data_IF_411034380277
#
_entry.id   IF_411034380277
#
_cell.length_a   1.000
_cell.length_b   1.000
_cell.length_c   1.000
_cell.angle_alpha   90.00
_cell.angle_beta   90.00
_cell.angle_gamma   90.00
#
_symmetry.space_group_name_H-M   'P 1'
#
loop_
_entity.id
_entity.type
_entity.pdbx_description
1 polymer ?
#
# COMPACT_ATOMS: atom_id res chain seq x y z
N UNK A 1 2.77 -10.22 -17.14
CA UNK A 1 2.79 -9.08 -17.91
C UNK A 1 1.84 -8.85 -18.33
N UNK A 2 0.78 -8.30 -17.20
CA UNK A 2 -0.17 -7.35 -17.59
C UNK A 2 -0.87 -7.01 -16.62
N UNK A 3 -0.70 -7.61 -15.46
CA UNK A 3 -0.84 -6.57 -13.92
C UNK A 3 -0.53 -5.18 -14.09
N UNK A 4 0.84 -4.82 -13.94
CA UNK A 4 2.02 -3.83 -13.82
C UNK A 4 1.45 -2.93 -14.52
N UNK A 5 0.82 -3.07 -15.99
CA UNK A 5 -0.04 -2.01 -16.89
C UNK A 5 -0.73 -1.47 -16.24
N UNK A 6 -1.82 -2.62 -15.65
CA UNK A 6 -2.96 -2.12 -14.85
C UNK A 6 -3.02 -1.08 -13.24
N UNK A 7 -1.71 -1.56 -12.83
CA UNK A 7 -1.62 -1.03 -11.53
C UNK A 7 -1.07 0.48 -11.95
N UNK A 8 -0.35 0.44 -12.88
CA UNK A 8 -0.13 1.52 -13.22
C UNK A 8 -1.34 3.08 -13.63
N UNK A 9 -1.78 2.26 -14.78
CA UNK A 9 -3.05 2.90 -15.14
C UNK A 9 -3.95 3.44 -14.29
N UNK A 10 -4.54 2.32 -13.21
CA UNK A 10 -4.89 2.63 -12.19
C UNK A 10 -4.47 3.66 -11.23
N UNK A 11 -3.15 3.66 -10.70
CA UNK A 11 -2.55 4.54 -9.76
C UNK A 11 -2.98 6.23 -10.94
N UNK A 12 -2.35 6.42 -12.18
CA UNK A 12 -2.44 7.28 -12.83
C UNK A 12 -4.05 8.05 -12.50
N UNK A 13 -4.98 6.77 -12.96
CA UNK A 13 -6.24 7.32 -13.36
C UNK A 13 -7.09 8.49 -12.23
N UNK A 14 -6.31 7.93 -10.23
CA UNK A 14 -6.75 7.82 -9.11
C UNK A 14 -6.07 9.23 -9.03
N UNK A 15 -4.74 9.38 -9.37
CA UNK A 15 -4.37 10.79 -8.74
C UNK A 15 -4.69 11.95 -10.11
N UNK A 16 -5.03 11.26 -11.30
CA UNK A 16 -5.74 12.18 -12.48
C UNK A 16 -7.06 12.53 -11.43
N UNK A 17 -7.83 11.79 -10.51
CA UNK A 17 -8.83 12.48 -9.65
C UNK A 17 -8.53 13.01 -8.54
N UNK A 18 -7.30 13.19 -8.68
CA UNK A 18 -7.11 13.97 -6.71
C UNK A 18 -7.08 13.25 -5.93
N UNK A 19 -7.01 11.85 -6.06
CA UNK A 19 -7.19 11.18 -4.50
C UNK A 19 -5.52 11.03 -4.20
N UNK A 20 -5.69 11.03 -2.92
CA UNK A 20 -4.08 10.15 -2.25
C UNK A 20 -3.94 8.95 -2.07
N UNK A 21 -3.00 8.57 -2.83
CA UNK A 21 -2.35 7.24 -3.16
C UNK A 21 -1.61 6.33 -1.89
N UNK A 22 -1.92 5.03 -1.30
CA UNK A 22 -1.12 4.94 -0.60
C UNK A 22 -0.44 3.08 -0.92
N UNK A 23 0.65 3.31 -1.99
CA UNK A 23 1.31 2.09 -2.63
C UNK A 23 1.70 1.60 -1.92
N UNK A 24 1.41 -0.02 -1.71
CA UNK A 24 2.51 -1.49 -0.51
C UNK A 24 2.70 -2.52 -1.74
N UNK A 25 3.66 -3.07 -1.02
CA UNK A 25 3.54 -4.74 -1.31
C UNK A 25 4.08 -5.60 -0.03
N UNK A 26 4.30 -7.03 -0.03
CA UNK A 26 4.64 -7.37 0.88
C UNK A 26 6.00 -7.74 1.06
N UNK A 27 6.68 -7.53 -0.17
CA UNK A 27 8.60 -7.52 0.12
C UNK A 27 8.94 -6.34 -0.64
N UNK A 28 10.14 -5.76 -0.49
CA UNK A 28 11.28 -4.87 -0.58
C UNK A 28 11.21 -4.54 -2.35
N UNK A 29 11.43 -6.37 -2.89
CA UNK A 29 11.74 -6.58 -4.30
C UNK A 29 10.53 -6.02 -4.89
N UNK A 30 9.38 -6.76 -4.43
CA UNK A 30 7.87 -6.01 -5.10
C UNK A 30 7.35 -4.60 -5.17
N UNK A 31 7.85 -4.15 -3.91
CA UNK A 31 7.55 -2.50 -3.55
C UNK A 31 8.77 -1.19 -5.23
N UNK A 32 9.79 -1.97 -4.71
CA UNK A 32 10.72 -1.01 -5.68
C UNK A 32 10.39 -1.32 -7.47
N UNK A 33 9.82 -2.69 -7.99
CA UNK A 33 9.30 -2.99 -8.83
C UNK A 33 8.21 -1.99 -9.13
N UNK A 34 7.12 -2.28 -8.43
CA UNK A 34 5.99 -0.91 -8.41
C UNK A 34 6.17 0.56 -8.22
N UNK A 35 7.32 0.74 -7.37
CA UNK A 35 7.95 2.18 -7.60
C UNK A 35 7.83 2.35 -9.01
N UNK A 36 8.77 1.70 -9.68
CA UNK A 36 9.37 1.65 -11.17
C UNK A 36 8.27 1.81 -12.07
N UNK A 37 7.12 1.12 -11.95
CA UNK A 37 6.56 1.13 -12.78
C UNK A 37 5.21 2.23 -12.66
N UNK A 38 5.06 2.71 -11.32
CA UNK A 38 3.75 3.77 -11.27
C UNK A 38 4.79 4.90 -11.07
N UNK A 39 6.06 5.30 -11.35
CA UNK A 39 6.64 6.32 -11.04
C UNK A 39 6.34 7.16 -10.04
N UNK A 40 5.79 6.43 -8.73
CA UNK A 40 5.71 6.37 -7.66
C UNK A 40 6.30 6.11 -6.05
N UNK A 41 6.28 6.86 -5.03
CA UNK A 41 6.90 6.38 -4.06
C UNK A 41 5.95 4.75 -3.69
N UNK A 42 6.12 3.75 -3.38
CA UNK A 42 5.86 2.20 -3.03
C UNK A 42 6.63 1.89 -1.64
N UNK A 43 5.85 1.24 -1.07
CA UNK A 43 6.69 0.96 0.26
C UNK A 43 6.57 -1.06 0.82
N UNK A 44 6.82 -1.36 1.79
CA UNK A 44 6.29 -2.77 2.14
C UNK A 44 5.00 -2.10 2.89
N UNK A 45 4.11 -3.30 2.94
CA UNK A 45 3.42 -3.23 3.72
C UNK A 45 3.80 -2.89 5.33
N UNK A 46 4.67 -3.56 5.89
CA UNK A 46 5.66 -3.06 7.58
C UNK A 46 5.56 -1.47 6.94
N UNK A 47 6.29 -1.35 6.48
CA UNK A 47 6.77 0.21 6.23
C UNK A 47 5.76 1.34 6.14
N UNK A 48 4.64 0.79 5.34
CA UNK A 48 3.70 1.59 5.69
C UNK A 48 3.05 1.75 6.77
N UNK A 49 2.83 0.77 7.37
CA UNK A 49 1.87 0.37 8.39
C UNK A 49 3.06 1.40 10.04
N UNK A 50 4.37 1.67 9.25
CA UNK A 50 5.46 2.12 10.21
C UNK A 50 5.57 0.88 11.08
N UNK A 51 6.55 -0.53 11.07
CA UNK A 51 6.41 -1.46 11.82
C UNK A 51 7.74 -1.11 12.51
N UNK A 52 7.84 -1.06 14.07
CA UNK A 52 8.80 -0.75 15.08
C UNK A 52 8.91 -1.79 15.62
N UNK A 53 9.65 -1.67 17.03
CA UNK A 53 9.61 -2.38 18.01
C UNK A 53 8.95 -2.29 18.97
N UNK A 54 7.82 -1.42 18.84
CA UNK A 54 6.85 -1.28 19.90
C UNK A 54 5.52 -1.72 18.87
N UNK A 55 5.39 -2.09 17.66
CA UNK A 55 4.50 -2.35 16.93
C UNK A 55 4.16 -1.36 15.68
N UNK A 56 3.05 -1.75 15.03
CA UNK A 56 2.98 -0.90 14.23
C UNK A 56 2.22 0.93 14.40
N UNK A 57 2.81 2.07 13.96
CA UNK A 57 2.41 3.19 14.26
C UNK A 57 1.19 3.41 13.56
N UNK A 58 0.83 2.90 12.70
CA UNK A 58 -0.29 3.09 11.92
C UNK A 58 -1.42 2.01 12.34
N UNK A 59 -2.56 2.36 12.72
CA UNK A 59 -3.77 1.25 13.15
C UNK A 59 -4.71 2.22 13.32
N UNK A 60 -5.86 1.75 13.89
CA UNK A 60 -7.06 2.19 14.00
C UNK A 60 -7.28 3.14 15.30
N UNK A 61 -6.33 3.95 15.82
CA UNK A 61 -6.00 4.89 16.47
C UNK A 61 -5.03 6.25 16.18
N UNK A 62 -4.90 5.62 14.96
CA UNK A 62 -3.35 6.23 13.90
C UNK A 62 -3.69 6.15 12.71
N UNK A 63 -4.70 5.99 11.79
CA UNK A 63 -5.27 5.35 10.92
C UNK A 63 -4.16 6.23 9.44
N UNK A 64 -3.85 5.11 8.49
CA UNK A 64 -3.44 5.73 7.19
C UNK A 64 -3.97 6.93 6.75
N UNK A 65 -3.11 8.14 6.47
CA UNK A 65 -3.64 9.18 5.10
C UNK A 65 -3.02 8.54 3.72
N UNK A 66 -4.48 8.30 3.44
CA UNK A 66 -4.90 7.86 1.98
C UNK A 66 -6.01 7.73 2.03
N UNK A 67 -6.58 8.08 0.45
CA UNK A 67 -7.52 7.66 -0.23
C UNK A 67 -7.78 6.55 -0.49
N UNK A 68 -6.89 6.18 -1.04
CA UNK A 68 -6.88 4.83 -1.72
C UNK A 68 -5.49 3.71 -1.46
N UNK A 69 -5.65 2.56 -0.96
CA UNK A 69 -3.84 1.81 -0.80
C UNK A 69 -4.17 0.31 -1.70
N UNK A 70 -3.24 0.53 -2.55
CA UNK A 70 -3.28 -0.30 -3.74
C UNK A 70 -2.06 -1.05 -3.02
N UNK A 71 -2.18 -2.77 -3.34
CA UNK A 71 -1.21 -3.41 -2.74
C UNK A 71 -1.33 -4.49 -3.91
N UNK A 72 0.26 -4.80 -4.40
CA UNK A 72 1.07 -5.22 -5.66
C UNK A 72 1.36 -7.04 -4.51
N UNK A 73 0.86 -8.00 -5.37
CA UNK A 73 1.50 -9.39 -4.82
C UNK A 73 0.69 -10.22 -3.31
N UNK A 74 -0.63 -9.14 -3.01
CA UNK A 74 -1.64 -9.74 -2.25
C UNK A 74 -1.91 -11.46 -1.75
N UNK A 75 -1.38 -11.75 -2.89
CA UNK A 75 -1.40 -13.48 -2.55
C UNK A 75 -0.24 -14.01 -1.32
N UNK A 76 0.57 -13.06 -1.44
CA UNK A 76 2.02 -13.79 -0.66
C UNK A 76 1.80 -12.52 0.83
N UNK A 77 0.42 -12.19 0.89
CA UNK A 77 0.32 -11.41 2.64
C UNK A 77 -0.31 -12.73 3.49
N UNK A 78 -0.04 -12.60 4.65
CA UNK A 78 -0.56 -13.25 5.47
C UNK A 78 -1.71 -12.61 6.63
N UNK A 79 -2.21 -13.26 6.86
CA UNK A 79 -3.92 -12.80 7.42
C UNK A 79 -3.45 -12.01 8.50
N UNK A 80 -2.15 -11.95 9.76
CA UNK A 80 -2.15 -11.06 10.69
C UNK A 80 -1.57 -9.76 10.14
N UNK A 81 -0.89 -9.43 9.09
CA UNK A 81 -0.43 -8.71 8.18
C UNK A 81 -1.51 -7.61 7.84
N UNK A 82 -2.55 -8.57 6.63
CA UNK A 82 -3.58 -7.89 6.15
C UNK A 82 -4.46 -7.56 7.07
N UNK A 83 -4.78 -7.98 8.20
CA UNK A 83 -5.60 -7.65 9.41
C UNK A 83 -5.17 -6.25 10.03
N UNK A 84 -4.11 -6.16 9.96
CA UNK A 84 -3.23 -4.77 10.47
C UNK A 84 -3.37 -3.87 9.70
N UNK A 85 -3.09 -4.12 8.44
CA UNK A 85 -3.64 -3.17 7.27
C UNK A 85 -4.69 -2.21 7.09
N UNK A 86 -5.92 -3.35 7.79
CA UNK A 86 -7.17 -3.26 7.39
C UNK A 86 -8.04 -1.98 8.42
N UNK A 87 -7.08 -2.78 10.03
CA UNK A 87 -7.36 -1.84 10.78
C UNK A 87 -6.40 -0.64 11.19
N UNK A 88 -6.00 0.10 10.41
CA UNK A 88 -4.93 0.98 9.94
C UNK A 88 -5.75 1.59 8.65
N UNK A 89 -6.93 1.92 7.82
CA UNK A 89 -7.74 2.21 7.00
C UNK A 89 -8.30 3.02 8.02
N UNK A 90 -8.97 4.53 7.54
CA UNK A 90 -10.07 5.17 7.92
C UNK A 90 -11.06 4.20 7.86
N UNK A 91 -12.39 5.03 8.88
CA UNK A 91 -13.85 4.57 8.92
C UNK A 91 -14.41 5.48 7.98
N UNK A 92 -14.96 5.03 6.55
CA UNK A 92 -15.61 5.41 6.10
C UNK A 92 -17.21 5.95 6.22
#
# INVERSE_FOLDING_TARGET
MGKTTVTEVLAQTLDDAGLELALCAPTGRASRRMSEATGRPASTIHRLLGAGASGFEFNASNPIEADVVIIDEASMVDVPLFLALVVALPDH
#
